data_IF_656446848094
#
_entry.id   IF_656446848094
#
_cell.length_a   1.000
_cell.length_b   1.000
_cell.length_c   1.000
_cell.angle_alpha   90.00
_cell.angle_beta   90.00
_cell.angle_gamma   90.00
#
_symmetry.space_group_name_H-M   'P 1'
#
loop_
_entity.id
_entity.type
_entity.pdbx_description
1 polymer ?
#
# COMPACT_ATOMS: atom_id res chain seq x y z
N UNK A 1 -18.17 37.42 10.15
CA UNK A 1 -17.07 36.36 9.69
C UNK A 1 -16.21 37.42 8.58
N UNK A 2 -15.43 37.74 8.38
CA UNK A 2 -14.44 38.76 7.79
C UNK A 2 -14.20 37.74 6.67
N UNK A 3 -13.59 38.59 5.63
CA UNK A 3 -13.38 37.93 4.45
C UNK A 3 -11.71 37.31 4.48
N UNK A 4 -11.19 37.44 5.43
CA UNK A 4 -9.83 37.05 5.74
C UNK A 4 -10.10 35.92 6.65
N UNK A 5 -10.93 35.66 7.65
CA UNK A 5 -11.43 34.61 7.94
C UNK A 5 -11.77 33.24 7.48
N UNK A 6 -13.27 33.73 6.09
CA UNK A 6 -13.15 32.64 5.38
C UNK A 6 -11.74 32.14 4.40
N UNK A 7 -10.77 33.36 3.61
CA UNK A 7 -9.67 32.78 3.12
C UNK A 7 -8.35 31.64 3.91
N UNK A 8 -8.78 32.06 5.27
CA UNK A 8 -7.62 31.19 6.31
C UNK A 8 -8.56 30.04 6.13
N UNK A 9 -9.71 29.90 6.72
CA UNK A 9 -10.79 28.49 6.83
C UNK A 9 -10.55 27.41 5.17
N UNK A 10 -10.74 28.38 3.95
CA UNK A 10 -10.39 27.78 2.63
C UNK A 10 -8.68 27.15 2.55
N UNK A 11 -7.44 28.27 3.05
CA UNK A 11 -6.30 27.38 3.04
C UNK A 11 -6.00 26.09 4.23
N UNK A 12 -6.73 26.40 5.40
CA UNK A 12 -7.17 25.37 6.36
C UNK A 12 -7.52 24.04 5.15
N UNK A 13 -8.21 24.08 5.15
CA UNK A 13 -9.37 22.88 4.41
C UNK A 13 -8.20 22.32 3.21
N UNK A 14 -7.69 23.34 1.91
CA UNK A 14 -6.85 22.74 0.95
C UNK A 14 -5.63 22.06 1.82
N UNK A 15 -4.80 22.38 2.93
CA UNK A 15 -3.91 22.09 3.72
C UNK A 15 -4.34 20.59 4.10
N UNK A 16 -5.00 20.21 4.92
CA UNK A 16 -6.05 19.25 5.70
C UNK A 16 -5.79 17.76 4.39
N UNK A 17 -6.87 18.70 3.24
CA UNK A 17 -6.66 17.53 2.50
C UNK A 17 -5.29 16.98 1.58
N UNK A 18 -4.41 17.89 1.67
CA UNK A 18 -3.04 17.24 1.46
C UNK A 18 -2.35 16.74 2.07
N UNK A 19 -2.90 16.70 3.73
CA UNK A 19 -1.90 16.27 4.54
C UNK A 19 -2.75 14.49 4.65
N UNK A 20 -3.57 14.46 4.08
CA UNK A 20 -4.77 13.31 4.47
C UNK A 20 -4.11 12.25 3.17
N UNK A 21 -4.03 12.85 2.15
CA UNK A 21 -3.75 12.39 0.79
C UNK A 21 -1.80 11.96 1.03
N UNK A 22 -1.27 12.14 1.51
CA UNK A 22 0.19 12.21 2.24
C UNK A 22 -0.15 10.80 3.35
N UNK A 23 -0.87 10.78 3.97
CA UNK A 23 -1.14 9.60 5.04
C UNK A 23 -1.44 8.82 4.03
N UNK A 24 -2.45 8.67 3.38
CA UNK A 24 -2.66 7.75 2.62
C UNK A 24 -1.87 7.44 1.83
N UNK A 25 -1.16 7.85 1.17
CA UNK A 25 -0.04 7.14 0.35
C UNK A 25 0.94 6.44 1.12
N UNK A 26 1.58 7.07 2.08
CA UNK A 26 2.28 6.66 3.12
C UNK A 26 1.63 5.33 3.98
N UNK A 27 0.75 5.38 4.34
CA UNK A 27 0.38 3.92 4.57
C UNK A 27 0.21 2.97 3.82
N UNK A 28 -0.25 3.24 2.15
CA UNK A 28 -0.80 2.10 1.28
C UNK A 28 1.02 1.75 1.28
N UNK A 29 2.26 2.19 0.99
CA UNK A 29 3.48 2.35 0.53
C UNK A 29 4.26 1.17 1.56
N UNK A 30 4.04 1.88 3.33
CA UNK A 30 4.44 0.51 4.04
C UNK A 30 3.70 -0.40 4.31
N UNK A 31 2.59 -0.80 3.60
CA UNK A 31 1.72 -2.06 3.17
C UNK A 31 2.14 -3.18 2.40
N UNK A 32 2.24 -2.34 1.18
CA UNK A 32 3.19 -3.11 0.09
C UNK A 32 4.53 -2.96 -0.01
N UNK A 33 5.20 -2.57 1.09
CA UNK A 33 6.54 -3.24 1.88
C UNK A 33 6.46 -4.24 2.49
N UNK A 34 5.36 -4.33 3.85
CA UNK A 34 5.00 -5.44 4.30
C UNK A 34 4.63 -6.80 3.22
N UNK A 35 3.92 -6.32 2.39
CA UNK A 35 3.29 -7.66 1.45
C UNK A 35 4.90 -8.01 1.05
N UNK A 36 5.70 -7.31 0.55
CA UNK A 36 6.70 -7.48 -0.15
C UNK A 36 8.17 -8.61 0.73
N UNK A 37 7.63 -8.56 2.18
CA UNK A 37 8.81 -8.87 3.00
C UNK A 37 7.89 -10.90 3.06
N UNK A 38 6.64 -10.41 3.32
CA UNK A 38 6.03 -11.95 3.38
C UNK A 38 6.04 -12.42 2.82
N UNK A 39 5.73 -12.05 0.99
CA UNK A 39 6.17 -12.42 -0.44
C UNK A 39 7.87 -13.46 -0.28
N UNK A 40 8.80 -12.65 -0.06
CA UNK A 40 10.05 -13.05 -0.09
C UNK A 40 10.17 -13.87 1.02
N UNK A 41 9.49 -13.92 2.37
CA UNK A 41 9.67 -14.86 3.60
C UNK A 41 8.93 -16.31 3.11
N UNK A 42 7.74 -16.37 2.63
CA UNK A 42 7.24 -17.25 1.54
C UNK A 42 8.01 -18.02 0.88
N UNK A 43 8.61 -17.45 0.05
CA UNK A 43 9.10 -17.88 -1.40
C UNK A 43 10.99 -19.03 -0.54
N UNK A 44 11.26 -18.44 0.24
CA UNK A 44 12.23 -19.04 1.23
C UNK A 44 12.03 -20.38 2.01
N UNK A 45 10.24 -20.11 2.34
CA UNK A 45 9.93 -21.00 2.83
C UNK A 45 9.45 -22.42 1.91
N UNK A 46 9.23 -21.88 1.02
CA UNK A 46 8.89 -23.18 -0.68
C UNK A 46 10.21 -23.67 -0.87
N UNK A 47 11.24 -22.76 -1.03
CA UNK A 47 12.55 -23.45 -1.53
C UNK A 47 13.10 -24.58 -0.28
N UNK A 48 12.91 -24.76 1.37
CA UNK A 48 13.33 -25.27 1.94
C UNK A 48 12.33 -26.61 2.03
N UNK A 49 10.94 -26.65 1.32
CA UNK A 49 9.63 -27.29 1.95
C UNK A 49 9.83 -28.71 0.81
N UNK A 50 9.89 -29.54 1.51
CA UNK A 50 10.49 -31.19 0.58
C UNK A 50 8.66 -31.62 0.63
N UNK A 51 7.82 -31.45 0.83
CA UNK A 51 6.31 -31.74 0.98
C UNK A 51 5.93 -31.09 0.06
N UNK A 52 5.14 -32.32 -1.15
CA UNK A 52 4.87 -31.48 -2.49
C UNK A 52 3.35 -30.64 -2.27
N UNK A 53 2.73 -31.10 -1.15
CA UNK A 53 1.07 -30.75 -0.75
C UNK A 53 1.43 -29.33 -0.25
N UNK A 54 2.36 -29.29 0.70
CA UNK A 54 2.76 -27.65 1.29
C UNK A 54 3.35 -27.41 0.49
N UNK A 55 4.45 -27.16 -0.51
CA UNK A 55 4.81 -27.19 -1.62
C UNK A 55 4.10 -25.78 -2.57
N UNK A 56 2.83 -26.59 -2.99
CA UNK A 56 1.18 -25.96 -3.87
C UNK A 56 0.75 -25.30 -2.79
N UNK A 57 0.33 -25.35 -1.80
CA UNK A 57 -0.53 -24.39 -0.56
C UNK A 57 0.46 -23.32 -0.83
N UNK A 58 1.83 -23.32 -0.32
CA UNK A 58 2.77 -22.00 -0.33
C UNK A 58 3.14 -21.40 -1.27
N UNK A 59 2.88 -21.66 -2.75
CA UNK A 59 2.91 -21.25 -3.96
C UNK A 59 1.70 -20.34 -4.48
N UNK A 60 -0.02 -20.54 -3.52
CA UNK A 60 -0.52 -20.26 -4.24
C UNK A 60 -0.87 -18.96 -3.24
N UNK A 61 -0.20 -19.15 -1.56
CA UNK A 61 -0.57 -17.88 -1.03
C UNK A 61 0.88 -16.59 -1.61
N UNK A 62 1.97 -17.22 -2.34
CA UNK A 62 2.53 -15.82 -3.19
C UNK A 62 1.86 -15.69 -4.39
N UNK A 63 1.36 -16.64 -4.94
CA UNK A 63 0.10 -16.32 -6.03
C UNK A 63 -0.74 -14.85 -5.50
N UNK A 64 -1.61 -15.23 -4.33
CA UNK A 64 -2.68 -13.86 -3.97
C UNK A 64 -1.74 -13.10 -3.75
N UNK A 65 -0.58 -12.70 -2.90
CA UNK A 65 0.47 -11.95 -2.06
C UNK A 65 0.86 -11.10 -3.37
N UNK A 66 1.34 -11.69 -4.41
CA UNK A 66 1.26 -10.84 -5.47
C UNK A 66 0.81 -10.25 -6.40
N UNK A 67 -0.54 -10.81 -6.81
CA UNK A 67 -1.40 -9.86 -7.14
C UNK A 67 -2.33 -8.85 -6.29
N UNK A 68 -2.32 -9.16 -4.82
CA UNK A 68 -2.96 -8.25 -4.45
C UNK A 68 -1.52 -6.90 -4.09
N UNK A 69 -0.53 -7.10 -4.18
CA UNK A 69 0.96 -6.27 -4.26
C UNK A 69 0.77 -5.38 -5.88
N UNK A 70 0.44 -5.99 -6.65
CA UNK A 70 -0.10 -5.62 -8.11
C UNK A 70 -0.85 -4.85 -7.98
N UNK A 71 -2.09 -4.99 -7.44
CA UNK A 71 -3.33 -3.90 -7.54
C UNK A 71 -2.80 -2.72 -6.63
N UNK A 72 -2.41 -2.88 -5.30
CA UNK A 72 -1.66 -1.60 -4.13
C UNK A 72 -0.87 -1.24 -5.00
N UNK A 73 0.24 -1.91 -5.68
CA UNK A 73 0.94 -0.74 -6.51
C UNK A 73 0.58 -0.43 -7.48
N UNK A 74 -0.58 -0.32 -7.97
CA UNK A 74 -1.47 0.81 -9.07
C UNK A 74 -1.92 1.66 -8.11
N UNK A 75 -2.73 1.48 -7.50
CA UNK A 75 -3.61 2.51 -6.48
C UNK A 75 -2.34 3.17 -5.61
N UNK A 76 -1.00 2.94 -5.70
CA UNK A 76 0.04 4.01 -4.74
C UNK A 76 0.24 4.50 -5.85
N UNK A 77 0.35 4.35 -7.69
CA UNK A 77 0.89 5.23 -8.43
C UNK A 77 -0.39 6.12 -8.50
N UNK A 78 -1.92 5.92 -8.79
CA UNK A 78 -3.06 6.98 -8.94
C UNK A 78 -2.88 8.00 -7.28
N UNK A 79 -2.20 7.16 -6.73
CA UNK A 79 -2.12 7.99 -5.02
C UNK A 79 -1.08 9.22 -5.31
N UNK A 80 -0.20 8.76 -6.04
CA UNK A 80 1.25 9.78 -6.08
C UNK A 80 0.82 10.89 -7.60
N UNK A 81 -0.27 10.46 -8.28
CA UNK A 81 -0.83 11.58 -8.65
C UNK A 81 -1.81 12.72 -8.34
N UNK A 82 -2.09 12.32 -7.70
CA UNK A 82 -3.21 13.08 -6.36
C UNK A 82 -2.21 14.23 -5.60
N UNK A 83 -1.03 14.19 -4.87
CA UNK A 83 -0.26 14.99 -4.11
C UNK A 83 0.81 15.28 -4.86
#
# INVERSE_FOLDING_TARGET
>A
MNTNDLLKAIENFVDTNKRERITRYESLKRLMKKLKIKQNLLKDTVKNETNKKCKKRLEEKIRVLKAQRKKGLKLLKELKSEI
#
